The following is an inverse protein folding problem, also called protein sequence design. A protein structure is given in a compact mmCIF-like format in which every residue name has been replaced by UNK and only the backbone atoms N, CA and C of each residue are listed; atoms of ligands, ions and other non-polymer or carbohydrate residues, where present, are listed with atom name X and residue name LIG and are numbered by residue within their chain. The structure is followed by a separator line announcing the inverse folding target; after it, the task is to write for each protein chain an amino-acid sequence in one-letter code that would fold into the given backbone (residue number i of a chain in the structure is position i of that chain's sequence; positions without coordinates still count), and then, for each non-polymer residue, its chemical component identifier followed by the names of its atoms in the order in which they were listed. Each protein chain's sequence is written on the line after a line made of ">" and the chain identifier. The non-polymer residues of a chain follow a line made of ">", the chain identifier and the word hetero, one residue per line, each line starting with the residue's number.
data_IF_751832261236
#
_entry.id   IF_751832261236
#
_cell.length_a   1.000
_cell.length_b   1.000
_cell.length_c   1.000
_cell.angle_alpha   90.00
_cell.angle_beta   90.00
_cell.angle_gamma   90.00
#
_symmetry.space_group_name_H-M   'P 1'
#
loop_
_entity.id
_entity.type
_entity.pdbx_description
1 polymer ?
#
# COMPACT_ATOMS: atom_id res chain seq x y z
N UNK A 1 18.25 -4.39 -25.18
CA UNK A 1 17.03 -3.41 -25.09
C UNK A 1 15.79 -3.91 -23.85
N UNK A 2 15.53 -3.71 -22.61
CA UNK A 2 15.10 -4.15 -21.68
C UNK A 2 13.54 -4.07 -22.05
N UNK A 3 12.80 -5.23 -22.32
CA UNK A 3 11.63 -5.42 -22.52
C UNK A 3 11.08 -4.44 -21.57
N UNK A 4 9.72 -3.87 -22.09
CA UNK A 4 8.90 -2.96 -21.25
C UNK A 4 8.18 -4.00 -19.99
N UNK A 5 8.76 -3.34 -18.66
CA UNK A 5 7.76 -4.30 -17.31
C UNK A 5 6.71 -4.39 -18.04
N UNK A 6 5.84 -5.14 -17.49
CA UNK A 6 4.33 -5.57 -17.50
C UNK A 6 4.02 -4.91 -16.57
N UNK A 7 2.59 -4.23 -15.91
CA UNK A 7 1.91 -3.83 -15.45
C UNK A 7 1.79 -4.59 -13.93
N UNK A 8 1.47 -4.73 -13.29
CA UNK A 8 1.22 -5.61 -11.65
C UNK A 8 -0.29 -4.88 -11.68
N UNK A 9 -0.66 -3.99 -11.26
CA UNK A 9 -1.99 -2.69 -11.07
C UNK A 9 -1.99 -2.03 -12.12
N UNK A 10 -3.31 -2.17 -13.25
CA UNK A 10 -3.41 -1.59 -13.65
C UNK A 10 -5.02 -0.69 -13.65
N UNK A 11 -5.23 0.45 -13.04
CA UNK A 11 -6.93 1.00 -12.83
C UNK A 11 -6.82 1.88 -13.97
N UNK A 12 -8.15 1.52 -14.89
CA UNK A 12 -8.29 1.92 -16.10
C UNK A 12 -9.85 3.06 -15.93
N UNK A 13 -9.64 4.40 -15.95
CA UNK A 13 -11.16 5.14 -16.25
C UNK A 13 -11.74 4.81 -14.52
N UNK A 14 -11.11 4.54 -13.61
CA UNK A 14 -11.66 4.15 -12.38
C UNK A 14 -13.23 5.22 -11.94
N UNK A 15 -14.19 4.85 -11.79
CA UNK A 15 -15.14 5.38 -11.11
C UNK A 15 -15.54 4.62 -9.69
N UNK A 16 -15.78 5.12 -8.58
CA UNK A 16 -16.21 4.28 -7.30
C UNK A 16 -17.37 5.23 -6.70
N UNK A 17 -17.94 4.62 -6.07
CA UNK A 17 -19.63 5.13 -5.27
C UNK A 17 -18.99 4.50 -3.99
N UNK A 18 -19.55 5.17 -2.43
CA UNK A 18 -19.85 4.15 -1.24
C UNK A 18 -21.18 5.35 -0.96
N UNK A 19 -22.17 4.19 -0.73
CA UNK A 19 -23.78 4.51 -0.36
C UNK A 19 -24.37 5.50 -1.83
N UNK A 20 -24.26 6.88 -1.37
CA UNK A 20 -24.92 7.30 -2.43
C UNK A 20 -23.93 8.71 -3.25
N UNK A 21 -23.07 8.54 -2.41
CA UNK A 21 -21.65 9.34 -3.33
C UNK A 21 -20.61 8.88 -3.71
N UNK A 22 -20.26 9.49 -5.11
CA UNK A 22 -19.29 9.26 -5.43
C UNK A 22 -17.58 9.69 -4.92
N UNK A 23 -16.91 8.81 -4.63
CA UNK A 23 -15.52 8.89 -3.90
C UNK A 23 -14.63 8.92 -4.88
N UNK A 24 -14.45 7.95 -6.23
CA UNK A 24 -13.45 8.24 -7.05
C UNK A 24 -13.69 9.13 -8.32
N UNK A 25 -13.43 9.20 -9.93
CA UNK A 25 -13.70 9.88 -10.75
C UNK A 25 -12.42 9.44 -11.34
N UNK A 26 -12.87 8.75 -12.58
CA UNK A 26 -11.53 8.60 -13.71
C UNK A 26 -10.28 8.49 -13.15
N UNK A 27 -10.18 7.60 -12.54
CA UNK A 27 -9.00 6.94 -11.69
C UNK A 27 -8.25 6.48 -12.84
N UNK A 28 -7.12 6.64 -13.37
CA UNK A 28 -5.84 5.90 -13.98
C UNK A 28 -4.73 6.08 -13.38
N UNK A 29 -4.38 4.52 -13.25
CA UNK A 29 -2.75 4.60 -12.34
C UNK A 29 -2.60 3.45 -13.57
N UNK A 30 -0.81 3.04 -13.73
CA UNK A 30 -0.30 1.86 -13.78
C UNK A 30 0.71 1.52 -12.65
N UNK A 31 1.10 0.64 -12.16
CA UNK A 31 2.22 0.33 -11.55
C UNK A 31 2.80 -0.78 -12.32
N UNK A 32 4.56 -0.75 -12.98
CA UNK A 32 4.94 -2.02 -13.15
C UNK A 32 5.23 -2.93 -12.02
N UNK A 33 5.49 -3.81 -12.76
CA UNK A 33 6.08 -5.48 -11.41
C UNK A 33 7.49 -4.35 -10.93
N UNK A 34 7.57 -4.70 -9.78
CA UNK A 34 8.54 -4.24 -8.61
C UNK A 34 9.01 -2.67 -9.02
N UNK A 35 7.91 -1.87 -8.80
CA UNK A 35 7.64 -0.49 -8.74
C UNK A 35 7.32 -0.35 -7.69
N UNK A 36 8.12 0.91 -6.58
CA UNK A 36 7.39 1.48 -5.04
C UNK A 36 6.48 2.54 -5.81
N UNK A 37 5.29 2.85 -5.79
CA UNK A 37 4.79 4.44 -6.12
C UNK A 37 4.39 4.35 -4.50
N UNK A 38 4.37 6.29 -4.60
CA UNK A 38 3.31 7.07 -3.65
C UNK A 38 1.89 7.73 -4.10
N UNK A 39 1.30 7.72 -2.93
CA UNK A 39 -0.12 8.42 -3.25
C UNK A 39 -0.37 9.57 -2.30
N UNK A 40 -0.01 10.74 -2.62
CA UNK A 40 -0.43 11.69 -1.90
C UNK A 40 -1.52 12.56 -2.50
N UNK A 41 -1.67 13.30 -1.15
CA UNK A 41 -3.09 14.09 -1.36
C UNK A 41 -3.64 14.61 0.05
N UNK A 42 -4.19 15.70 -0.17
CA UNK A 42 -4.84 16.35 1.21
C UNK A 42 -5.66 14.83 2.02
N UNK A 43 -5.70 15.11 3.19
CA UNK A 43 -7.04 14.33 3.80
C UNK A 43 -8.18 14.43 3.33
N UNK A 44 -9.30 13.39 2.99
CA UNK A 44 -10.88 13.40 2.46
C UNK A 44 -10.62 13.26 0.75
N UNK A 45 -9.29 13.13 0.19
CA UNK A 45 -9.48 13.24 -1.06
C UNK A 45 -9.76 11.69 -1.82
N UNK A 46 -9.85 10.99 -1.42
CA UNK A 46 -10.00 9.39 -1.33
C UNK A 46 -8.82 8.15 -1.49
N UNK A 47 -7.69 8.49 -0.80
CA UNK A 47 -6.69 7.85 -0.96
C UNK A 47 -6.99 6.41 -0.56
N UNK A 48 -7.52 6.18 0.77
CA UNK A 48 -8.11 5.06 1.66
C UNK A 48 -9.04 4.30 0.44
N UNK A 49 -10.20 5.29 0.02
CA UNK A 49 -11.31 4.50 -0.86
C UNK A 49 -10.68 3.92 -2.02
N UNK A 50 -10.04 4.06 -2.64
CA UNK A 50 -8.56 3.83 -3.93
C UNK A 50 -7.89 2.53 -3.38
N UNK A 51 -7.52 2.29 -1.98
CA UNK A 51 -7.18 1.11 -1.42
C UNK A 51 -7.83 0.08 -1.14
N UNK A 52 -9.31 0.17 -0.49
CA UNK A 52 -10.62 -0.29 -0.25
C UNK A 52 -11.06 -1.08 -1.50
N UNK A 53 -11.28 -0.18 -2.13
CA UNK A 53 -11.74 -0.82 -4.10
C UNK A 53 -10.52 -1.66 -4.56
N UNK A 54 -9.27 -1.39 -4.66
CA UNK A 54 -8.41 -2.24 -5.15
C UNK A 54 -8.23 -3.31 -4.38
N UNK A 55 -8.26 -3.28 -3.04
CA UNK A 55 -8.71 -4.50 -1.81
C UNK A 55 -9.88 -5.25 -2.08
N UNK A 56 -11.51 -5.04 -2.89
CA UNK A 56 -11.90 -5.47 -2.88
C UNK A 56 -13.64 -5.71 -2.02
N UNK A 57 -13.06 -4.33 -1.07
CA UNK A 57 -14.08 -4.00 -0.04
C UNK A 57 -15.68 -3.84 -0.48
N UNK A 58 -16.80 -4.36 0.09
CA UNK A 58 -17.48 -4.85 -1.32
C UNK A 58 -18.87 -3.14 -0.96
N UNK A 59 -18.76 -2.08 0.05
CA UNK A 59 -18.96 -0.81 0.57
C UNK A 59 -18.47 -0.25 -0.70
N UNK A 60 -17.82 -0.34 -1.13
CA UNK A 60 -16.79 0.56 -2.57
C UNK A 60 -17.20 0.17 -3.81
N UNK A 61 -18.13 0.23 -4.52
CA UNK A 61 -19.16 -0.11 -5.81
C UNK A 61 -18.41 0.25 -6.83
N UNK A 62 -17.44 -0.16 -7.81
CA UNK A 62 -17.23 0.11 -8.99
C UNK A 62 -18.90 0.69 -10.28
N UNK A 63 -18.58 1.68 -10.35
CA UNK A 63 -19.66 2.36 -11.10
C UNK A 63 -18.81 2.30 -12.44
N UNK A 64 -17.74 2.75 -13.04
CA UNK A 64 -17.13 2.54 -14.10
C UNK A 64 -15.72 1.99 -14.39
N UNK A 65 -15.09 1.55 -15.16
CA UNK A 65 -13.69 1.40 -15.49
C UNK A 65 -13.30 -0.51 -14.83
N UNK A 66 -12.18 -0.23 -14.99
CA UNK A 66 -11.64 -1.67 -14.38
C UNK A 66 -10.50 -1.73 -13.63
N UNK A 67 -10.10 -2.57 -12.96
CA UNK A 67 -8.89 -2.86 -11.96
C UNK A 67 -8.59 -4.57 -12.77
N UNK A 68 -7.29 -3.94 -13.15
CA UNK A 68 -6.78 -4.97 -13.52
C UNK A 68 -5.04 -5.16 -12.71
N UNK A 69 -5.24 -6.84 -12.36
CA UNK A 69 -3.62 -7.21 -11.79
C UNK A 69 -3.13 -8.09 -12.47
N UNK A 70 -1.97 -8.02 -12.14
CA UNK A 70 -1.28 -9.14 -13.64
C UNK A 70 -2.15 -9.46 -14.45
N UNK A 71 -2.89 -8.38 -15.35
CA UNK A 71 -3.31 -8.44 -16.62
C UNK A 71 -4.76 -9.00 -16.18
N UNK A 72 -5.17 -9.43 -15.25
CA UNK A 72 -6.59 -10.57 -14.75
C UNK A 72 -7.53 -9.05 -14.43
N UNK A 73 -8.32 -9.07 -15.04
CA UNK A 73 -9.72 -8.21 -14.54
C UNK A 73 -10.03 -9.35 -13.07
N UNK A 74 -10.11 -8.10 -12.17
CA UNK A 74 -9.95 -8.46 -11.00
C UNK A 74 -11.43 -7.93 -10.33
N UNK A 75 -12.02 -6.71 -11.10
CA UNK A 75 -12.80 -5.95 -10.45
C UNK A 75 -14.43 -6.41 -10.08
N UNK A 76 -14.78 -7.56 -10.22
CA UNK A 76 -15.68 -8.41 -9.33
C UNK A 76 -15.61 -9.23 -8.33
N UNK A 77 -13.89 -9.47 -8.18
CA UNK A 77 -13.56 -10.60 -7.09
C UNK A 77 -13.71 -9.62 -5.84
N UNK A 78 -13.88 -10.63 -4.94
CA UNK A 78 -14.16 -10.63 -3.27
C UNK A 78 -12.53 -10.52 -2.97
N UNK A 79 -12.78 -9.86 -1.82
CA UNK A 79 -11.39 -9.62 -0.92
C UNK A 79 -10.38 -10.95 -1.25
N UNK A 80 -11.22 -12.13 -0.59
CA UNK A 80 -10.17 -13.27 -0.45
C UNK A 80 -9.51 -13.69 -1.53
N UNK A 81 -10.31 -13.61 -2.87
CA UNK A 81 -9.64 -14.10 -3.95
C UNK A 81 -8.58 -13.00 -4.43
N UNK A 82 -8.58 -11.90 -4.49
CA UNK A 82 -7.56 -11.09 -4.37
C UNK A 82 -6.02 -11.20 -3.68
N UNK A 83 -6.24 -11.54 -2.54
CA UNK A 83 -5.69 -11.95 -1.75
C UNK A 83 -4.65 -12.78 -1.82
N UNK A 84 -5.33 -14.48 -2.41
CA UNK A 84 -4.67 -15.35 -3.47
C UNK A 84 -3.83 -14.99 -4.58
N UNK A 85 -4.34 -13.92 -5.38
CA UNK A 85 -3.57 -13.63 -6.28
C UNK A 85 -1.74 -12.82 -5.97
N UNK A 86 -2.04 -12.33 -4.69
CA UNK A 86 -0.90 -12.06 -3.95
C UNK A 86 -1.07 -10.09 -3.82
N UNK A 87 -2.46 -9.49 -3.73
CA UNK A 87 -2.74 -8.49 -2.56
C UNK A 87 -2.95 -8.54 -1.60
N UNK A 88 -2.16 -7.29 -1.10
CA UNK A 88 -1.89 -7.48 0.71
C UNK A 88 -2.11 -5.87 0.93
N UNK A 89 -2.78 -5.52 2.13
CA UNK A 89 -3.11 -3.84 2.79
C UNK A 89 -2.40 -4.33 4.11
N UNK A 90 -2.13 -2.87 4.37
CA UNK A 90 -1.83 -2.16 5.90
C UNK A 90 -2.41 -1.35 5.47
N UNK A 91 -3.25 -1.67 6.44
CA UNK A 91 -4.67 -0.10 7.02
C UNK A 91 -3.99 0.50 7.80
N UNK A 92 -4.81 1.91 7.90
CA UNK A 92 -4.22 2.90 8.74
C UNK A 92 -4.79 2.51 9.99
N UNK A 93 -5.69 2.04 10.45
CA UNK A 93 -6.19 1.88 11.94
C UNK A 93 -6.61 0.28 11.87
N UNK A 94 -5.28 -0.80 12.10
CA UNK A 94 -6.21 -2.28 11.49
C UNK A 94 -6.79 -2.55 13.27
N UNK A 95 -7.60 -3.91 12.47
CA UNK A 95 -8.53 -4.06 13.68
C UNK A 95 -7.23 -5.22 14.40
N UNK A 96 -7.92 -5.09 15.81
CA UNK A 96 -7.48 -5.47 17.56
C UNK A 96 -8.53 -6.94 17.40
N UNK A 97 -7.76 -7.94 17.42
CA UNK A 97 -8.30 -9.20 17.80
C UNK A 97 -7.86 -9.93 18.83
N UNK A 98 -9.11 -10.00 19.53
CA UNK A 98 -8.91 -10.75 21.33
C UNK A 98 -8.56 -12.25 20.63
N UNK A 99 -7.93 -13.11 21.95
CA UNK A 99 -8.01 -14.33 21.82
C UNK A 99 -7.03 -15.30 21.00
N UNK A 100 -6.37 -14.32 19.98
CA UNK A 100 -5.85 -14.99 18.80
C UNK A 100 -4.05 -13.98 19.06
N UNK A 101 -2.96 -15.19 19.51
CA UNK A 101 -1.72 -14.58 19.57
C UNK A 101 -1.27 -14.16 18.11
N UNK A 102 -0.39 -13.01 17.93
CA UNK A 102 0.27 -12.98 16.84
C UNK A 102 1.17 -13.91 15.95
N UNK A 103 1.37 -14.87 17.31
CA UNK A 103 2.53 -16.39 16.63
C UNK A 103 1.34 -17.24 15.96
N UNK A 104 0.47 -17.63 16.67
CA UNK A 104 -0.35 -18.11 16.11
C UNK A 104 -1.01 -17.72 14.02
N UNK A 105 -1.04 -16.59 14.06
CA UNK A 105 -1.54 -15.99 12.93
C UNK A 105 -0.50 -16.30 11.82
N UNK A 106 0.84 -15.92 12.53
CA UNK A 106 2.33 -15.81 11.65
C UNK A 106 2.31 -17.05 11.27
N UNK A 107 2.15 -18.09 12.37
CA UNK A 107 2.31 -19.56 12.31
C UNK A 107 1.33 -20.03 10.89
N UNK A 108 0.04 -19.84 10.69
CA UNK A 108 -0.54 -20.27 10.09
C UNK A 108 0.01 -19.68 8.69
N UNK A 109 -0.04 -18.38 8.65
CA UNK A 109 0.83 -17.71 7.13
C UNK A 109 1.67 -18.80 6.91
N UNK A 110 2.95 -19.04 8.01
CA UNK A 110 4.18 -19.58 7.17
C UNK A 110 4.21 -20.98 7.29
N UNK A 111 3.30 -21.43 7.17
CA UNK A 111 2.95 -23.10 7.82
C UNK A 111 3.49 -23.84 6.41
N UNK A 112 3.62 -23.44 5.20
CA UNK A 112 4.24 -23.90 4.02
C UNK A 112 5.70 -23.71 3.63
N UNK A 113 6.13 -23.40 4.70
CA UNK A 113 7.61 -22.80 4.80
C UNK A 113 8.91 -24.18 5.02
N UNK A 114 9.63 -24.65 4.72
CA UNK A 114 10.38 -25.36 4.93
C UNK A 114 10.50 -25.58 6.54
N UNK A 115 10.84 -24.48 7.17
CA UNK A 115 11.13 -24.31 8.82
C UNK A 115 10.61 -22.90 8.88
N UNK A 116 9.17 -23.38 9.21
CA UNK A 116 8.29 -22.27 9.76
C UNK A 116 8.82 -21.59 11.07
N UNK A 117 9.42 -21.97 12.06
CA UNK A 117 9.46 -21.90 13.50
C UNK A 117 10.98 -20.73 13.05
N UNK A 118 11.64 -21.50 12.46
CA UNK A 118 13.21 -20.55 12.18
C UNK A 118 12.66 -19.39 11.37
N UNK A 119 12.09 -19.02 10.42
CA UNK A 119 11.20 -18.08 9.57
C UNK A 119 10.72 -17.15 9.99
N UNK A 120 9.72 -17.45 11.03
CA UNK A 120 9.25 -16.75 12.31
C UNK A 120 10.19 -16.07 12.90
N UNK A 121 10.90 -16.38 13.84
CA UNK A 121 12.28 -16.03 14.52
C UNK A 121 12.65 -15.01 13.63
N UNK A 122 13.52 -15.48 12.58
CA UNK A 122 13.55 -14.28 11.60
C UNK A 122 13.42 -13.15 11.47
N UNK A 123 11.78 -13.27 11.40
CA UNK A 123 11.24 -12.05 10.58
C UNK A 123 10.68 -11.56 12.15
N UNK A 124 10.99 -12.03 13.28
CA UNK A 124 10.12 -11.59 14.27
C UNK A 124 11.17 -10.37 15.12
N UNK A 125 12.66 -10.70 15.14
CA UNK A 125 13.96 -10.29 15.39
C UNK A 125 14.40 -8.72 14.84
N UNK A 126 14.04 -8.91 13.20
CA UNK A 126 14.23 -8.08 12.35
C UNK A 126 12.89 -7.46 12.38
N UNK A 127 11.99 -7.08 13.24
CA UNK A 127 11.14 -6.21 12.70
C UNK A 127 10.86 -5.61 14.54
N UNK A 128 12.15 -6.26 15.09
CA UNK A 128 11.71 -5.97 17.05
C UNK A 128 10.62 -6.64 17.50
N UNK A 129 10.01 -7.21 16.75
CA UNK A 129 8.68 -8.15 17.69
C UNK A 129 8.50 -9.52 18.23
N UNK A 130 9.81 -9.61 18.86
CA UNK A 130 10.61 -11.11 19.16
C UNK A 130 9.49 -10.98 20.70
N UNK A 131 9.65 -10.64 21.07
CA UNK A 131 9.27 -10.24 22.66
C UNK A 131 7.13 -10.12 22.57
N UNK A 132 6.70 -9.83 21.54
CA UNK A 132 5.84 -9.08 21.57
C UNK A 132 4.73 -10.65 20.95
N UNK A 133 4.73 -11.60 20.28
CA UNK A 133 4.21 -12.65 19.69
C UNK A 133 3.51 -13.58 20.05
N UNK A 134 3.20 -13.42 21.48
CA UNK A 134 2.70 -13.95 22.47
C UNK A 134 1.07 -13.24 22.82
N UNK A 135 1.57 -11.75 22.63
CA UNK A 135 0.43 -10.94 22.66
C UNK A 135 -0.68 -11.30 21.08
N UNK A 136 -1.61 -11.00 22.03
CA UNK A 136 -2.88 -10.94 21.17
C UNK A 136 -2.80 -9.75 19.76
N UNK A 137 -3.49 -10.05 18.57
CA UNK A 137 -3.08 -9.51 17.47
C UNK A 137 -3.61 -8.04 17.73
N UNK A 138 -2.58 -6.86 17.49
CA UNK A 138 -2.76 -5.50 17.83
C UNK A 138 -3.73 -5.03 19.42
N UNK A 139 -3.73 -5.66 19.90
CA UNK A 139 -3.88 -5.73 21.50
C UNK A 139 -2.87 -5.28 22.21
N UNK A 140 -3.02 -4.19 23.12
CA UNK A 140 -2.22 -3.58 24.39
C UNK A 140 -1.07 -3.41 23.42
N UNK A 141 -0.95 -3.33 22.04
CA UNK A 141 0.34 -3.10 21.48
C UNK A 141 0.19 -0.98 21.62
N UNK A 142 1.58 -0.49 21.63
CA UNK A 142 1.78 1.22 21.32
C UNK A 142 1.69 1.22 19.66
N UNK A 143 1.02 2.13 19.31
CA UNK A 143 1.32 3.00 17.78
C UNK A 143 2.22 2.47 16.95
N UNK A 144 3.42 2.46 17.77
CA UNK A 144 4.47 2.08 16.54
C UNK A 144 4.41 0.67 16.24
N UNK A 145 4.56 -0.45 17.51
CA UNK A 145 4.45 -2.01 17.73
C UNK A 145 3.02 -2.16 16.68
N UNK A 146 2.13 -1.74 16.62
CA UNK A 146 1.00 -1.60 15.90
C UNK A 146 1.54 -1.72 14.57
N UNK A 147 2.09 -1.20 13.62
CA UNK A 147 2.83 -0.55 12.58
C UNK A 147 4.01 -1.28 12.34
N UNK A 148 4.77 -1.84 12.89
CA UNK A 148 5.37 -3.11 12.78
C UNK A 148 5.08 -4.47 13.00
N UNK A 149 3.54 -4.88 13.87
CA UNK A 149 2.83 -6.23 13.70
C UNK A 149 2.28 -6.20 12.51
N UNK A 150 2.11 -4.99 11.85
CA UNK A 150 1.35 -5.08 10.76
C UNK A 150 2.15 -5.42 9.54
N UNK A 151 3.71 -4.51 9.46
CA UNK A 151 4.19 -4.84 8.68
C UNK A 151 5.24 -6.17 8.56
N UNK A 152 5.50 -6.72 9.88
CA UNK A 152 5.67 -8.47 10.43
C UNK A 152 4.62 -9.01 9.19
N UNK A 153 3.51 -9.10 9.59
CA UNK A 153 2.54 -10.01 9.03
C UNK A 153 2.28 -9.57 6.93
N UNK A 154 2.33 -8.66 6.56
CA UNK A 154 3.09 -8.07 5.48
C UNK A 154 4.54 -8.99 5.16
N UNK A 155 5.26 -8.96 5.63
CA UNK A 155 6.65 -9.92 5.80
C UNK A 155 6.68 -11.51 5.21
N UNK A 156 5.75 -11.87 6.43
CA UNK A 156 5.24 -13.23 6.42
C UNK A 156 4.76 -14.03 5.38
N UNK A 157 3.15 -12.80 5.04
CA UNK A 157 2.70 -13.36 3.89
C UNK A 157 3.48 -13.23 2.37
N UNK A 158 4.51 -11.96 2.38
CA UNK A 158 4.82 -11.71 1.52
C UNK A 158 4.85 -11.76 -0.37
N UNK A 159 3.23 -10.84 -0.31
CA UNK A 159 2.87 -10.66 -1.27
C UNK A 159 3.40 -9.60 -2.43
N UNK A 160 2.69 -9.88 -3.45
CA UNK A 160 3.42 -9.15 -5.25
C UNK A 160 3.59 -7.73 -5.14
N UNK A 161 1.64 -7.44 -4.46
CA UNK A 161 1.85 -5.61 -4.36
C UNK A 161 1.19 -5.50 -3.14
N UNK A 162 1.96 -4.50 -2.46
CA UNK A 162 1.35 -4.35 -0.94
C UNK A 162 1.18 -2.88 -0.97
N UNK A 163 -0.59 -2.76 -0.23
CA UNK A 163 -0.97 -1.30 -0.33
C UNK A 163 -0.76 -1.12 0.88
N UNK A 164 -0.05 0.05 1.49
CA UNK A 164 0.22 0.85 3.02
C UNK A 164 -0.33 2.30 2.73
N UNK A 165 -1.42 2.16 4.07
CA UNK A 165 -2.55 3.21 4.05
C UNK A 165 -1.25 4.23 5.50
N UNK A 166 -0.78 5.18 5.07
CA UNK A 166 0.26 6.04 6.39
C UNK A 166 0.38 4.81 7.29
N UNK A 167 1.58 4.37 6.81
CA UNK A 167 2.71 3.29 7.71
C UNK A 167 3.40 3.93 8.58
N UNK A 168 4.17 5.41 8.69
CA UNK A 168 4.54 6.23 9.09
C UNK A 168 3.79 7.28 10.09
N UNK A 169 2.51 7.04 10.01
CA UNK A 169 1.53 7.80 10.95
C UNK A 169 1.85 8.04 12.32
N UNK A 170 2.04 9.00 12.99
CA UNK A 170 2.77 9.37 14.46
C UNK A 170 3.73 8.39 15.31
N UNK A 171 4.82 8.56 14.33
CA UNK A 171 6.36 7.67 14.43
C UNK A 171 7.30 8.84 14.73
N UNK A 172 7.73 8.42 15.60
CA UNK A 172 9.11 8.97 15.67
C UNK A 172 10.29 8.72 14.58
N UNK A 173 11.66 9.79 14.45
CA UNK A 173 12.39 9.49 14.01
C UNK A 173 13.45 8.03 13.45
N UNK A 174 13.39 7.27 14.45
CA UNK A 174 14.13 6.17 14.87
C UNK A 174 13.55 4.58 14.89
N UNK A 175 11.93 5.06 14.65
CA UNK A 175 10.87 4.20 14.55
C UNK A 175 10.78 3.99 12.99
N UNK A 176 10.88 5.34 12.21
CA UNK A 176 10.67 5.72 10.92
C UNK A 176 11.77 4.97 9.86
N UNK A 177 12.99 4.99 10.19
CA UNK A 177 14.07 4.55 10.02
C UNK A 177 14.16 2.86 9.90
N UNK A 178 13.43 1.90 11.11
CA UNK A 178 13.33 0.78 11.18
C UNK A 178 11.89 0.39 10.36
N UNK A 179 10.92 0.89 10.29
CA UNK A 179 9.69 0.60 9.09
C UNK A 179 10.30 0.72 7.91
N UNK A 180 11.14 1.37 7.46
CA UNK A 180 11.49 2.02 5.92
C UNK A 180 12.63 0.47 5.91
N UNK A 181 13.27 0.28 6.49
CA UNK A 181 14.44 -0.80 6.35
C UNK A 181 13.19 -1.99 6.57
N UNK A 182 12.14 -2.25 7.58
CA UNK A 182 11.26 -3.28 6.88
C UNK A 182 10.65 -3.29 5.59
N UNK A 183 9.99 -2.16 5.28
CA UNK A 183 9.11 -1.93 3.80
C UNK A 183 10.59 -2.17 2.26
N UNK A 184 11.45 -1.74 2.64
CA UNK A 184 12.84 -1.49 1.67
C UNK A 184 12.40 -3.48 1.57
N UNK A 185 12.97 -4.37 2.69
CA UNK A 185 13.18 -5.73 2.91
C UNK A 185 11.09 -6.18 2.35
N UNK A 186 10.41 -5.91 2.52
CA UNK A 186 9.02 -6.33 1.97
C UNK A 186 9.44 -6.24 0.07
N UNK A 187 9.75 -4.88 -0.14
CA UNK A 187 9.51 -5.12 -1.41
C UNK A 187 10.85 -5.36 -2.40
N UNK A 188 12.25 -5.64 -1.59
CA UNK A 188 13.19 -6.04 -2.33
C UNK A 188 13.83 -7.22 -1.72
N UNK A 189 13.08 -8.28 -1.26
CA UNK A 189 13.66 -9.50 -1.03
C UNK A 189 12.44 -10.52 -2.06
N UNK A 190 12.90 -11.21 -2.99
CA UNK A 190 12.89 -12.43 -2.85
C UNK A 190 13.75 -13.73 -3.39
N UNK A 191 13.35 -14.36 -2.11
CA UNK A 191 14.78 -15.53 -2.10
C UNK A 191 14.77 -16.64 -3.51
N UNK A 192 13.85 -16.65 -4.15
CA UNK A 192 13.82 -17.60 -5.30
C UNK A 192 14.21 -16.76 -6.72
N UNK A 193 13.68 -15.61 -6.78
CA UNK A 193 13.90 -14.56 -8.10
C UNK A 193 14.45 -13.03 -7.25
N UNK A 194 15.94 -13.44 -6.82
CA UNK A 194 17.05 -11.97 -6.20
C UNK A 194 17.11 -10.57 -7.29
N UNK A 195 16.22 -10.63 -8.26
CA UNK A 195 16.56 -9.59 -9.72
C UNK A 195 14.66 -9.07 -9.50
N UNK A 196 13.56 -9.90 -8.93
CA UNK A 196 12.17 -9.58 -9.11
C UNK A 196 11.86 -8.91 -7.34
N UNK A 197 11.75 -7.22 -7.85
CA UNK A 197 11.39 -6.69 -6.34
C UNK A 197 9.55 -6.65 -6.63
N UNK A 198 9.42 -6.75 -5.01
CA UNK A 198 7.94 -6.43 -5.47
C UNK A 198 7.12 -4.88 -5.24
N UNK A 199 6.44 -4.71 -5.53
CA UNK A 199 5.54 -3.69 -6.10
C UNK A 199 4.70 -2.96 -4.81
N UNK A 200 4.90 -1.56 -4.51
CA UNK A 200 4.51 -1.40 -3.17
C UNK A 200 3.60 -0.32 -4.03
N UNK A 201 1.92 0.32 -3.51
CA UNK A 201 1.75 1.90 -3.79
C UNK A 201 1.65 2.11 -1.78
N UNK A 202 1.91 3.30 -1.61
CA UNK A 202 2.04 3.74 -0.31
C UNK A 202 1.45 5.32 0.21
N UNK A 203 0.46 5.22 0.66
CA UNK A 203 -0.66 6.51 0.89
C UNK A 203 0.77 7.21 2.20
N UNK A 204 1.43 8.37 1.96
CA UNK A 204 2.06 8.99 3.33
C UNK A 204 1.55 10.52 3.16
N UNK A 205 2.07 11.19 4.32
CA UNK A 205 1.74 12.83 4.08
C UNK A 205 3.26 13.26 4.28
N UNK A 206 4.19 12.22 4.72
CA UNK A 206 5.41 12.32 5.28
C UNK A 206 6.83 12.17 3.90
N UNK A 207 7.01 13.85 4.09
CA UNK A 207 8.38 13.45 2.89
C UNK A 207 9.41 13.02 3.87
N UNK A 208 9.68 12.51 5.12
CA UNK A 208 10.79 11.43 5.67
C UNK A 208 10.79 10.53 4.86
N UNK A 209 9.42 9.70 5.26
CA UNK A 209 9.71 8.34 4.15
C UNK A 209 10.20 8.29 2.87
N UNK A 210 9.35 9.30 2.56
CA UNK A 210 9.49 9.21 0.62
C UNK A 210 11.32 9.58 0.51
N UNK A 211 11.70 9.93 1.24
CA UNK A 211 13.63 10.28 1.29
C UNK A 211 14.22 8.63 1.77
N UNK A 212 13.37 7.64 2.62
CA UNK A 212 14.20 6.69 2.71
C UNK A 212 13.79 5.53 1.92
N UNK A 213 12.82 5.57 1.24
CA UNK A 213 12.60 4.32 0.13
C UNK A 213 12.87 4.72 -1.05
N UNK A 214 13.10 3.83 -2.07
CA UNK A 214 13.04 4.38 -3.76
C UNK A 214 11.94 4.13 -4.18
N UNK A 215 11.40 5.17 -4.03
CA UNK A 215 10.23 5.75 -4.78
C UNK A 215 10.14 5.70 -6.03
N UNK A 216 9.52 5.06 -6.92
CA UNK A 216 9.75 4.95 -8.14
C UNK A 216 9.19 6.71 -9.21
N UNK A 217 7.60 6.59 -8.51
CA UNK A 217 6.78 7.25 -8.76
C UNK A 217 6.13 7.82 -8.09
N UNK A 218 5.18 8.96 -8.21
CA UNK A 218 4.34 9.67 -6.88
C UNK A 218 3.25 10.18 -8.16
N UNK A 219 2.16 9.79 -7.63
CA UNK A 219 0.65 9.93 -7.65
C UNK A 219 0.14 11.13 -6.78
N UNK A 220 -0.72 11.77 -7.47
CA UNK A 220 -1.13 13.41 -6.10
C UNK A 220 -2.67 13.19 -6.31
N UNK A 221 -3.72 13.14 -5.69
CA UNK A 221 -4.78 12.68 -5.08
C UNK A 221 -5.54 13.96 -4.91
N UNK A 222 -6.81 14.56 -5.60
CA UNK A 222 -7.45 15.57 -4.98
C UNK A 222 -9.18 15.94 -5.17
N UNK A 223 -9.75 15.58 -4.68
CA UNK A 223 -11.18 15.38 -4.68
C UNK A 223 -11.47 14.18 -5.59
N UNK A 224 -10.94 13.22 -5.33
CA UNK A 224 -11.22 11.73 -5.85
C UNK A 224 -10.80 11.71 -7.15
N UNK A 225 -9.85 11.79 -7.48
CA UNK A 225 -8.93 12.42 -9.05
C UNK A 225 -7.66 12.34 -9.11
N UNK A 226 -6.81 11.99 -9.79
CA UNK A 226 -5.03 11.82 -9.75
C UNK A 226 -5.18 13.10 -10.41
N UNK A 227 -4.57 14.38 -9.73
CA UNK A 227 -4.17 15.39 -10.36
C UNK A 227 -2.74 15.25 -11.44
N UNK A 228 -1.86 15.19 -11.06
CA UNK A 228 -0.34 15.32 -11.34
C UNK A 228 -0.12 13.63 -11.01
N UNK A 229 1.16 13.29 -11.86
CA UNK A 229 2.11 11.80 -11.46
C UNK A 229 3.45 11.87 -11.94
N UNK A 230 4.64 11.94 -11.24
CA UNK A 230 5.89 11.93 -12.01
C UNK A 230 7.14 11.68 -10.80
N UNK A 231 8.16 12.49 -10.75
CA UNK A 231 8.96 12.14 -9.42
C UNK A 231 8.84 12.85 -8.18
N UNK A 232 8.87 11.74 -7.68
CA UNK A 232 8.31 11.98 -5.76
C UNK A 232 9.16 12.90 -5.26
N UNK A 233 10.44 13.17 -5.96
CA UNK A 233 11.21 14.70 -5.22
C UNK A 233 10.36 15.92 -5.58
N UNK A 234 10.33 16.36 -6.85
CA UNK A 234 9.67 17.38 -7.55
C UNK A 234 8.23 17.79 -7.45
N UNK A 235 7.34 16.52 -6.69
CA UNK A 235 6.26 16.33 -6.89
C UNK A 235 6.46 17.14 -4.86
N UNK A 236 7.32 16.33 -4.06
CA UNK A 236 6.98 16.97 -2.89
C UNK A 236 7.19 18.55 -2.76
N UNK A 237 8.11 18.63 -3.45
CA UNK A 237 8.71 20.18 -3.35
C UNK A 237 7.88 21.20 -4.51
N UNK A 238 6.55 20.58 -4.94
CA UNK A 238 6.05 21.78 -5.63
C UNK A 238 4.57 22.04 -4.45
N UNK A 239 4.72 21.02 -3.82
CA UNK A 239 3.48 20.65 -2.86
C UNK A 239 3.60 21.41 -1.74
N UNK A 240 5.01 21.29 -1.28
CA UNK A 240 5.49 22.44 0.15
C UNK A 240 5.59 23.69 -0.59
N UNK A 241 5.70 24.23 -1.69
CA UNK A 241 5.76 25.46 -2.09
C UNK A 241 4.39 26.19 -2.48
N UNK A 242 3.52 25.21 -3.39
CA UNK A 242 2.21 25.45 -3.89
C UNK A 242 1.31 25.23 -3.20
N UNK A 243 1.52 23.83 -2.41
CA UNK A 243 -0.21 23.43 -1.45
C UNK A 243 -0.45 22.79 -2.79
N UNK A 244 -1.78 21.46 -2.25
CA UNK A 244 -2.12 21.23 -3.10
C UNK A 244 -3.57 21.75 -3.97
N UNK A 245 -3.48 23.01 -4.18
CA UNK A 245 -4.36 23.45 -4.86
C UNK A 245 -3.77 24.03 -5.95
N UNK A 246 -2.42 23.77 -6.28
CA UNK A 246 -1.53 23.88 -7.63
C UNK A 246 -2.42 22.74 -8.76
N UNK A 247 -2.28 21.33 -7.83
CA UNK A 247 -2.93 20.17 -8.55
C UNK A 247 -4.40 20.32 -8.84
N UNK A 248 -4.98 20.73 -8.61
CA UNK A 248 -6.44 20.68 -8.81
C UNK A 248 -6.27 21.79 -10.11
N UNK A 249 -5.46 22.53 -10.27
CA UNK A 249 -5.46 23.38 -11.67
C UNK A 249 -5.12 22.69 -13.48
N UNK A 250 -4.41 21.86 -12.36
CA UNK A 250 -3.69 20.63 -13.98
C UNK A 250 -4.84 19.60 -13.50
N UNK A 251 -5.94 19.69 -13.33
CA UNK A 251 -7.35 18.80 -13.39
C UNK A 251 -8.05 19.42 -14.01
N UNK A 252 -8.43 21.03 -13.97
CA UNK A 252 -9.17 21.69 -14.60
C UNK A 252 -8.72 21.95 -16.03
N UNK A 253 -7.26 22.16 -16.26
CA UNK A 253 -6.38 22.13 -17.24
C UNK A 253 -6.93 21.13 -18.68
N UNK A 254 -7.25 19.76 -17.82
CA UNK A 254 -7.57 18.68 -18.83
C UNK A 254 -8.74 18.23 -19.12
N UNK A 255 -9.70 18.93 -18.71
CA UNK A 255 -11.25 19.08 -19.44
C UNK A 255 -11.66 19.74 -20.54
N UNK A 256 -11.94 19.45 -21.18
CA UNK A 256 -12.29 20.14 -22.17
C UNK A 256 -13.62 20.77 -22.11
N UNK A 257 -13.45 22.43 -21.77
CA UNK A 257 -15.08 23.27 -21.59
C UNK A 257 -15.81 22.62 -22.85
N UNK A 258 -16.90 21.94 -22.34
CA UNK A 258 -18.18 21.60 -23.44
C UNK A 258 -19.28 22.90 -23.77
#
# INVERSE_FOLDING_TARGET
>A
MERPRSNILELVDLCVRVGTRDVLQHINIAIPEGEIHALLGPNGSGKTSLFMTIMGFPEYVVTHGTILFKGQDITDMNIHERVRMGLAIMQQRPPTIRGIPLRTLLGYILRNEADPAAKLDELAKASHMDDLLDRDINHGLSGGEIKRSELLQLLALSPELSLMDEPDSGMDVQALTLLGEMIRRLCTYDPDHPVKRKAALIITHNGTILGQLPIDKAHVMVNGQIGCSGNPAILMQHIQTYGYASCIRCIADRIPEK
#
